data_IF_142056705143
#
_entry.id   IF_142056705143
#
_cell.length_a   1.000
_cell.length_b   1.000
_cell.length_c   1.000
_cell.angle_alpha   90.00
_cell.angle_beta   90.00
_cell.angle_gamma   90.00
#
_symmetry.space_group_name_H-M   'P 1'
#
loop_
_entity.id
_entity.type
_entity.pdbx_description
1 polymer ?
#
# COMPACT_ATOMS: atom_id res chain seq x y z
N UNK A 1 -10.10 2.65 -4.86
CA UNK A 1 -9.52 3.68 -4.60
C UNK A 1 -9.72 3.77 -3.33
N UNK A 2 -9.52 5.08 -3.02
CA UNK A 2 -9.59 5.41 -1.25
C UNK A 2 -9.97 6.92 -0.95
N UNK A 3 -11.07 6.22 0.61
CA UNK A 3 -12.28 6.93 0.67
C UNK A 3 -11.46 7.76 1.76
N UNK A 4 -12.06 8.70 2.39
CA UNK A 4 -11.86 9.88 3.93
C UNK A 4 -12.72 9.27 4.59
N UNK A 5 -11.81 8.83 5.80
CA UNK A 5 -12.80 8.38 7.22
C UNK A 5 -14.33 8.47 7.13
N UNK A 6 -14.89 9.94 7.02
CA UNK A 6 -15.96 10.66 7.30
C UNK A 6 -17.25 9.84 6.37
N UNK A 7 -16.54 9.63 5.29
CA UNK A 7 -17.72 8.50 3.96
C UNK A 7 -17.29 7.42 3.78
N UNK A 8 -16.39 7.00 4.39
CA UNK A 8 -16.57 5.29 4.57
C UNK A 8 -17.48 4.85 5.42
N UNK A 9 -17.39 5.78 6.45
CA UNK A 9 -18.49 5.31 7.83
C UNK A 9 -19.71 5.31 7.53
N UNK A 10 -20.24 6.66 6.40
CA UNK A 10 -21.53 6.72 5.99
C UNK A 10 -21.79 5.37 5.21
N UNK A 11 -20.58 5.17 4.31
CA UNK A 11 -21.22 4.06 3.85
C UNK A 11 -20.87 2.40 4.01
N UNK A 12 -20.55 2.50 5.32
CA UNK A 12 -20.32 1.13 6.01
C UNK A 12 -21.64 0.90 7.34
N UNK A 13 -22.43 2.41 7.18
CA UNK A 13 -23.71 2.23 8.11
C UNK A 13 -23.17 2.11 9.52
N UNK A 14 -21.46 2.88 9.72
CA UNK A 14 -21.35 3.16 11.31
C UNK A 14 -21.06 4.72 11.09
N UNK A 15 -21.04 5.40 12.52
CA UNK A 15 -20.28 6.62 12.97
C UNK A 15 -18.73 6.51 12.50
N UNK A 16 -18.60 7.94 12.35
CA UNK A 16 -16.54 7.93 12.00
C UNK A 16 -15.99 8.18 12.94
N UNK A 17 -16.68 7.85 14.72
CA UNK A 17 -15.87 7.04 16.10
C UNK A 17 -16.08 6.03 15.67
N UNK A 18 -16.29 5.33 15.45
CA UNK A 18 -16.42 3.70 15.56
C UNK A 18 -15.81 3.26 14.63
N UNK A 19 -15.47 4.10 13.14
CA UNK A 19 -14.82 3.97 12.07
C UNK A 19 -13.19 3.93 12.77
N UNK A 20 -12.88 4.76 13.79
CA UNK A 20 -11.90 5.44 13.96
C UNK A 20 -11.64 4.46 15.24
N UNK A 21 -11.94 4.15 15.94
CA UNK A 21 -12.29 2.71 17.07
C UNK A 21 -11.53 1.80 16.30
N UNK A 22 -12.23 1.35 15.13
CA UNK A 22 -11.62 0.21 14.32
C UNK A 22 -10.20 0.29 13.56
N UNK A 23 -10.07 1.27 13.25
CA UNK A 23 -8.39 1.62 12.98
C UNK A 23 -7.37 1.65 13.92
N UNK A 24 -7.64 2.13 15.38
CA UNK A 24 -7.03 2.19 16.21
C UNK A 24 -7.03 1.02 16.34
N UNK A 25 -7.97 -0.28 16.75
CA UNK A 25 -7.85 -1.56 16.96
C UNK A 25 -7.50 -2.62 16.32
N UNK A 26 -7.04 -1.64 15.35
CA UNK A 26 -6.56 -2.45 14.23
C UNK A 26 -6.97 -3.28 12.87
N UNK A 27 -8.33 -3.26 13.11
CA UNK A 27 -9.45 -3.90 12.58
C UNK A 27 -9.53 -3.20 10.87
N UNK A 28 -9.31 -2.52 10.80
CA UNK A 28 -9.42 -1.85 9.23
C UNK A 28 -7.87 -1.23 8.54
N UNK A 29 -7.35 -1.29 7.36
CA UNK A 29 -6.52 -1.02 7.04
C UNK A 29 -7.06 0.64 6.94
N UNK A 30 -5.74 1.43 7.06
CA UNK A 30 -5.64 2.68 6.12
C UNK A 30 -4.32 3.32 5.93
N UNK A 31 -4.90 3.99 4.76
CA UNK A 31 -3.03 4.61 4.21
C UNK A 31 -3.02 5.98 4.82
N UNK A 32 -1.91 6.35 5.01
CA UNK A 32 -1.96 8.08 4.85
C UNK A 32 -1.66 8.70 3.58
N UNK A 33 -2.21 9.95 3.26
CA UNK A 33 -1.77 10.29 2.27
C UNK A 33 -1.24 11.57 2.48
N UNK A 34 -0.70 11.76 2.98
CA UNK A 34 0.60 12.87 3.09
C UNK A 34 -0.20 13.80 3.88
N UNK A 35 -0.45 15.94 3.55
CA UNK A 35 -1.27 16.30 3.90
C UNK A 35 -3.07 15.78 3.68
N UNK A 36 -3.48 14.76 3.03
CA UNK A 36 -4.91 14.66 2.79
C UNK A 36 -5.14 13.71 4.22
N UNK A 37 -3.97 13.72 4.89
CA UNK A 37 -4.92 12.83 6.16
C UNK A 37 -4.80 11.21 5.54
N UNK A 38 -5.51 10.50 6.67
CA UNK A 38 -5.91 9.23 6.58
C UNK A 38 -7.07 8.81 5.28
N UNK A 39 -6.95 7.86 4.78
CA UNK A 39 -7.57 7.09 4.02
C UNK A 39 -8.12 5.75 4.01
N UNK A 40 -9.08 5.22 4.11
CA UNK A 40 -9.61 3.99 3.69
C UNK A 40 -9.93 3.30 2.72
N UNK A 41 -9.66 2.39 2.41
CA UNK A 41 -9.43 1.43 1.35
C UNK A 41 -11.12 1.19 0.67
N UNK A 42 -11.64 1.37 -0.52
CA UNK A 42 -13.17 1.47 -0.30
C UNK A 42 -13.55 -0.19 -0.57
N UNK A 43 -12.63 -1.18 -0.97
CA UNK A 43 -12.90 -2.55 -1.19
C UNK A 43 -12.88 -3.44 0.29
N UNK A 44 -12.71 -2.15 1.24
CA UNK A 44 -12.98 -3.01 2.75
C UNK A 44 -14.40 -3.08 2.96
N UNK A 45 -15.42 -2.33 1.98
CA UNK A 45 -16.39 -2.55 2.33
C UNK A 45 -16.86 -3.89 1.76
N UNK A 46 -16.83 -4.17 1.31
CA UNK A 46 -16.59 -5.78 1.07
C UNK A 46 -16.41 -6.56 1.70
N UNK A 47 -16.98 -7.57 2.59
CA UNK A 47 -16.75 -8.31 3.79
C UNK A 47 -15.80 -9.27 3.40
N UNK A 48 -15.94 -10.08 2.35
CA UNK A 48 -14.66 -11.02 1.71
C UNK A 48 -13.17 -10.61 1.43
N UNK A 49 -12.84 -9.00 1.02
CA UNK A 49 -12.01 -8.35 1.05
C UNK A 49 -11.47 -7.54 2.02
N UNK A 50 -12.43 -7.11 2.96
CA UNK A 50 -11.61 -6.54 4.26
C UNK A 50 -11.47 -8.29 5.10
N UNK A 51 -11.87 -9.05 5.03
CA UNK A 51 -11.49 -10.31 6.03
C UNK A 51 -10.48 -10.86 5.48
N UNK A 52 -9.95 -10.57 4.13
CA UNK A 52 -8.57 -11.10 3.99
C UNK A 52 -7.61 -10.43 4.46
N UNK A 53 -7.71 -8.60 4.08
CA UNK A 53 -6.95 -7.88 4.73
C UNK A 53 -6.84 -7.86 5.96
N UNK A 54 -7.72 -8.25 6.92
CA UNK A 54 -7.48 -8.21 8.46
C UNK A 54 -6.74 -9.23 8.88
N UNK A 55 -7.03 -10.83 8.01
CA UNK A 55 -6.01 -11.76 8.42
C UNK A 55 -4.38 -11.60 7.85
N UNK A 56 -4.42 -10.95 6.92
CA UNK A 56 -2.69 -10.23 7.16
C UNK A 56 -2.23 -9.31 7.99
N UNK A 57 -3.44 -8.22 8.13
CA UNK A 57 -2.83 -7.49 9.54
C UNK A 57 -2.60 -8.47 10.56
N UNK A 58 -3.14 -8.93 10.56
CA UNK A 58 -2.27 -9.77 11.65
C UNK A 58 -1.18 -10.43 11.87
N UNK A 59 -1.02 -10.93 10.36
CA UNK A 59 -0.16 -11.77 10.10
C UNK A 59 1.11 -11.39 9.85
N UNK A 60 1.12 -10.16 9.54
CA UNK A 60 2.40 -9.24 8.46
C UNK A 60 2.53 -8.15 10.06
N UNK A 61 2.96 -8.59 10.67
CA UNK A 61 3.24 -7.75 12.49
C UNK A 61 4.39 -6.15 11.72
N UNK A 62 5.16 -6.75 10.81
CA UNK A 62 6.29 -5.80 10.64
C UNK A 62 5.88 -4.84 8.49
N UNK A 63 4.91 -5.60 8.57
CA UNK A 63 4.47 -4.61 7.18
C UNK A 63 3.93 -3.50 7.63
N UNK A 64 4.39 -1.78 6.83
CA UNK A 64 3.77 -0.95 7.12
C UNK A 64 1.93 -1.21 6.36
N UNK A 65 1.24 -0.20 6.17
CA UNK A 65 -0.31 0.11 5.77
C UNK A 65 0.35 0.38 4.37
N UNK A 66 0.85 0.80 3.77
CA UNK A 66 1.18 1.29 2.65
C UNK A 66 1.75 -0.37 2.04
N UNK A 67 2.87 -0.98 2.51
CA UNK A 67 3.29 -2.33 2.16
C UNK A 67 2.23 -3.61 2.06
N UNK A 68 1.10 -3.19 2.90
CA UNK A 68 -0.03 -4.33 2.77
C UNK A 68 -1.00 -3.73 2.17
N UNK A 69 -1.33 -2.83 1.78
CA UNK A 69 -1.58 -1.81 0.68
C UNK A 69 -1.35 -2.73 -0.79
N UNK A 70 -0.04 -2.40 -0.74
CA UNK A 70 0.35 -2.55 -2.07
C UNK A 70 0.12 -4.11 -2.33
N UNK A 71 0.77 -5.24 -1.59
CA UNK A 71 0.50 -6.33 -1.62
C UNK A 71 -0.60 -7.26 -1.64
N UNK A 72 -1.42 -6.55 -1.35
CA UNK A 72 -3.49 -6.93 -1.28
C UNK A 72 -3.79 -6.09 -3.35
N UNK A 73 -3.36 -4.96 -3.54
CA UNK A 73 -3.43 -4.40 -4.53
C UNK A 73 -3.12 -4.57 -5.86
N UNK A 74 -1.68 -5.04 -5.66
CA UNK A 74 -0.68 -5.28 -7.30
C UNK A 74 -1.28 -6.29 -7.38
N UNK A 75 -1.16 -6.64 -8.85
CA UNK A 75 -0.89 -7.80 -9.66
C UNK A 75 -0.29 -9.02 -9.36
N UNK A 76 -0.65 -9.74 -9.33
CA UNK A 76 0.64 -10.71 -8.56
C UNK A 76 0.50 -12.14 -9.40
N UNK A 77 1.64 -12.72 -10.33
CA UNK A 77 1.47 -13.91 -11.01
C UNK A 77 1.07 -15.08 -10.72
N UNK A 78 1.14 -15.57 -9.41
CA UNK A 78 0.27 -17.04 -9.29
C UNK A 78 -0.93 -16.69 -8.71
N UNK A 79 -1.48 -15.38 -9.09
CA UNK A 79 -2.63 -15.23 -8.90
C UNK A 79 -3.35 -15.00 -10.62
N UNK A 80 -2.87 -15.19 -11.31
CA UNK A 80 -3.09 -14.81 -12.93
C UNK A 80 -2.87 -13.13 -13.21
N UNK A 81 -1.78 -12.35 -12.72
CA UNK A 81 -1.60 -11.31 -12.95
C UNK A 81 -2.79 -10.08 -12.00
N UNK A 82 -3.30 -11.08 -11.45
CA UNK A 82 -4.80 -10.16 -10.91
C UNK A 82 -3.92 -9.98 -9.40
N UNK A 83 -4.88 -8.65 -8.94
CA UNK A 83 -4.74 -7.92 -7.51
C UNK A 83 -4.85 -9.24 -6.67
N UNK A 84 -4.72 -9.64 -5.38
CA UNK A 84 -5.33 -10.40 -4.14
C UNK A 84 -6.81 -10.14 -3.92
N UNK A 85 -7.18 -8.55 -3.78
CA UNK A 85 -8.60 -8.18 -4.19
C UNK A 85 -9.49 -8.32 -4.56
N UNK A 86 -8.77 -8.99 -5.90
CA UNK A 86 -9.95 -9.35 -7.28
C UNK A 86 -9.76 -10.54 -7.77
N UNK A 87 -8.59 -11.80 -7.00
CA UNK A 87 -8.53 -12.60 -7.06
C UNK A 87 -9.54 -13.47 -5.90
N UNK A 88 -9.93 -12.85 -4.77
CA UNK A 88 -10.25 -13.44 -3.59
C UNK A 88 -11.48 -13.90 -3.91
N UNK A 89 -11.93 -15.33 -3.88
CA UNK A 89 -13.28 -15.82 -3.27
C UNK A 89 -13.23 -16.34 -1.92
N UNK A 90 -14.59 -16.67 -1.63
CA UNK A 90 -15.21 -17.39 -0.26
C UNK A 90 -14.44 -19.07 -0.34
N UNK A 91 -13.87 -19.55 -1.46
CA UNK A 91 -13.51 -20.49 -1.25
C UNK A 91 -12.09 -20.97 -1.74
N UNK A 92 -11.19 -19.89 -1.66
CA UNK A 92 -9.79 -19.38 -1.79
C UNK A 92 -8.87 -18.49 -1.15
N UNK A 93 -9.65 -18.37 -0.34
CA UNK A 93 -8.98 -17.45 0.98
C UNK A 93 -7.49 -17.64 1.60
N UNK A 94 -7.40 -19.33 1.76
CA UNK A 94 -6.96 -19.62 2.49
C UNK A 94 -5.53 -19.59 1.73
N UNK A 95 -5.38 -20.39 -0.01
CA UNK A 95 -5.00 -20.57 -1.00
C UNK A 95 -4.34 -18.52 -1.40
N UNK A 96 -5.00 -17.71 -1.62
CA UNK A 96 -4.38 -16.21 -1.10
C UNK A 96 -3.98 -15.44 -0.50
N UNK A 97 -4.14 -16.33 0.97
CA UNK A 97 -3.19 -15.74 2.03
C UNK A 97 -1.69 -16.54 1.77
N UNK A 98 -1.57 -17.74 1.28
CA UNK A 98 -0.08 -18.70 1.57
C UNK A 98 0.37 -18.01 0.41
N UNK A 99 -0.04 -17.37 -0.88
CA UNK A 99 0.53 -16.37 -2.22
C UNK A 99 1.39 -15.91 -1.33
N UNK A 100 0.46 -14.64 -1.28
CA UNK A 100 1.30 -13.59 -0.30
C UNK A 100 1.80 -13.41 0.82
N UNK A 101 1.94 -14.47 1.29
CA UNK A 101 2.83 -14.43 2.63
C UNK A 101 4.26 -15.36 2.11
N UNK A 102 4.31 -16.05 0.84
CA UNK A 102 5.46 -16.92 0.49
C UNK A 102 6.10 -15.27 0.29
N UNK A 103 5.32 -14.38 -0.93
CA UNK A 103 6.54 -12.95 -1.01
C UNK A 103 6.86 -11.74 -0.14
N UNK A 104 5.76 -12.22 0.87
CA UNK A 104 6.01 -11.21 2.48
C UNK A 104 7.45 -11.75 2.74
N UNK A 105 7.34 -13.26 3.26
CA UNK A 105 8.84 -13.77 3.81
C UNK A 105 9.81 -13.55 2.92
N UNK A 106 9.88 -13.51 1.85
CA UNK A 106 11.22 -13.25 0.68
C UNK A 106 11.47 -11.82 1.06
N UNK A 107 10.47 -10.71 1.11
CA UNK A 107 11.00 -9.45 0.89
C UNK A 107 11.40 -9.24 2.70
N UNK A 108 11.02 -9.99 3.51
CA UNK A 108 11.33 -9.95 4.72
C UNK A 108 12.23 -10.09 5.20
N UNK A 109 13.36 -11.45 4.52
CA UNK A 109 14.69 -11.66 4.35
C UNK A 109 15.80 -11.66 4.07
N UNK A 110 15.09 -9.94 3.72
CA UNK A 110 16.47 -9.22 2.88
C UNK A 110 16.44 -8.00 3.74
N UNK A 111 17.77 -8.30 4.42
CA UNK A 111 18.24 -6.96 5.42
C UNK A 111 17.76 -5.50 4.52
N UNK A 112 17.57 -4.92 5.05
CA UNK A 112 17.31 -3.47 4.74
C UNK A 112 18.42 -2.53 4.39
N UNK A 113 18.70 -2.88 2.97
CA UNK A 113 19.94 -2.38 2.62
C UNK A 113 18.79 -1.71 1.33
N UNK A 114 18.26 -0.45 1.63
CA UNK A 114 17.76 0.91 0.84
C UNK A 114 18.83 0.27 -0.53
N UNK A 115 18.29 -0.17 -1.06
CA UNK A 115 18.74 0.04 -2.66
C UNK A 115 18.60 1.50 -3.30
N UNK A 116 19.27 2.35 -3.17
CA UNK A 116 18.40 3.78 -4.07
C UNK A 116 18.27 3.27 -5.48
N UNK A 117 17.41 3.71 -5.52
CA UNK A 117 16.73 3.67 -6.87
C UNK A 117 18.13 4.29 -8.41
N UNK A 118 18.42 3.73 -8.76
CA UNK A 118 19.33 4.37 -9.42
C UNK A 118 19.15 5.35 -9.85
N UNK A 119 19.28 6.69 -10.38
CA UNK A 119 18.71 7.77 -10.53
C UNK A 119 18.94 7.79 -11.98
N UNK A 120 18.08 8.14 -12.68
CA UNK A 120 18.12 7.66 -14.11
C UNK A 120 18.66 8.43 -14.74
N UNK A 121 19.98 7.87 -15.69
CA UNK A 121 21.01 8.87 -16.27
C UNK A 121 20.46 10.29 -16.87
N UNK A 122 19.50 9.67 -17.34
CA UNK A 122 18.94 11.61 -18.08
C UNK A 122 18.44 12.55 -16.90
N UNK A 123 17.64 12.06 -16.04
CA UNK A 123 17.79 12.81 -14.67
C UNK A 123 18.86 13.66 -14.32
N UNK A 124 19.93 12.76 -14.33
CA UNK A 124 21.45 12.74 -13.94
C UNK A 124 22.11 14.15 -14.66
N UNK A 125 21.86 13.49 -15.82
CA UNK A 125 22.71 14.86 -16.93
C UNK A 125 21.91 15.77 -16.91
N UNK A 126 20.54 15.96 -16.67
CA UNK A 126 20.12 17.48 -16.96
C UNK A 126 20.37 18.30 -15.40
N UNK A 127 20.10 17.77 -14.71
CA UNK A 127 20.70 18.50 -13.19
C UNK A 127 22.41 18.87 -13.61
N UNK A 128 22.86 18.07 -14.05
CA UNK A 128 24.58 18.87 -14.56
C UNK A 128 24.29 20.09 -15.49
N UNK A 129 23.80 19.90 -16.44
CA UNK A 129 23.17 20.96 -17.48
C UNK A 129 23.00 22.00 -16.75
N UNK A 130 22.12 22.04 -15.60
CA UNK A 130 21.24 23.27 -14.94
C UNK A 130 22.31 23.66 -14.26
N UNK A 131 23.12 23.27 -13.81
CA UNK A 131 24.19 23.79 -13.01
C UNK A 131 25.13 24.40 -13.46
N UNK A 132 26.01 23.52 -14.47
CA UNK A 132 26.81 24.32 -15.61
C UNK A 132 26.21 25.11 -16.20
N UNK A 133 24.94 26.01 -16.59
CA UNK A 133 24.51 26.39 -16.61
C UNK A 133 24.14 27.87 -16.48
N UNK A 134 24.06 27.80 -14.47
CA UNK A 134 23.93 28.69 -13.48
C UNK A 134 25.29 28.98 -13.17
N UNK A 135 26.51 28.03 -13.54
CA UNK A 135 27.73 28.82 -13.71
C UNK A 135 28.78 30.09 -14.59
N UNK A 136 27.38 29.83 -15.74
CA UNK A 136 28.52 30.38 -16.62
C UNK A 136 27.75 32.15 -16.74
N UNK A 137 26.00 32.17 -15.76
CA UNK A 137 25.65 33.29 -15.50
C UNK A 137 26.59 34.43 -14.11
N UNK A 138 27.56 33.74 -13.77
CA UNK A 138 28.07 34.48 -12.50
C UNK A 138 29.38 34.78 -12.46
N UNK A 139 30.01 34.92 -14.03
CA UNK A 139 31.22 35.09 -14.70
C UNK A 139 31.59 35.99 -15.40
N UNK A 140 30.19 37.40 -15.56
CA UNK A 140 30.42 38.27 -16.45
C UNK A 140 30.11 39.54 -15.67
#
# INVERSE_FOLDING_TARGET
SSLPVPLFGKLAGKSTDQINRELKAGKLLSISLGNRGQRVPDWQLVPLKHKLAQVLMNQCLHADSWDLYRMLTQPHPDLGDRAAIDAVTPTNVPAIIRVIMGDYQHHADMPEAIAPYPIPEDVRQSVRRLVDSAVVLDGA
#
